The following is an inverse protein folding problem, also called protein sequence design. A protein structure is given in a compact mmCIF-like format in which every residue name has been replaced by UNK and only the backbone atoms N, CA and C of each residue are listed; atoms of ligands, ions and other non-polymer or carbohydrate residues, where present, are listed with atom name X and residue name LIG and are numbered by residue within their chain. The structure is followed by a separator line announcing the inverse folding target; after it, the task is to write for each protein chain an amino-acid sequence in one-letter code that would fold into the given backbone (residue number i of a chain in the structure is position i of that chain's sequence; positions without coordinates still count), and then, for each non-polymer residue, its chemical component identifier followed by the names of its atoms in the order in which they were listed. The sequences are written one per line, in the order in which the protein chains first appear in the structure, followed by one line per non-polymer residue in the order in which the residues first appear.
data_IF_210086211694
#
_entry.id   IF_210086211694
#
_cell.length_a   1.000
_cell.length_b   1.000
_cell.length_c   1.000
_cell.angle_alpha   90.00
_cell.angle_beta   90.00
_cell.angle_gamma   90.00
#
_symmetry.space_group_name_H-M   'P 1'
#
loop_
_entity.id
_entity.type
_entity.pdbx_description
1 polymer ?
#
# COMPACT_ATOMS: atom_id res chain seq x y z
N UNK A 1 8.11 44.87 -4.79
CA UNK A 1 8.73 43.88 -5.67
C UNK A 1 8.73 42.40 -4.18
N UNK A 2 9.26 42.55 -3.32
CA UNK A 2 9.29 41.61 -2.31
C UNK A 2 8.23 40.68 -1.64
N UNK A 3 7.12 41.80 -1.50
CA UNK A 3 5.79 41.10 -1.57
C UNK A 3 5.03 40.09 -2.47
N UNK A 4 5.40 40.29 -3.90
CA UNK A 4 5.51 39.83 -5.03
C UNK A 4 6.15 38.22 -5.03
N UNK A 5 6.96 38.33 -4.69
CA UNK A 5 8.52 36.99 -4.89
C UNK A 5 7.81 36.51 -3.31
N UNK A 6 7.56 36.67 -1.89
CA UNK A 6 6.83 35.95 -1.00
C UNK A 6 5.44 35.46 -1.18
N UNK A 7 4.99 36.08 -2.55
CA UNK A 7 3.34 35.42 -2.22
C UNK A 7 3.71 34.50 -3.26
N UNK A 8 4.25 34.72 -4.51
CA UNK A 8 4.45 33.73 -5.69
C UNK A 8 4.94 32.41 -5.52
N UNK A 9 6.30 32.61 -4.36
CA UNK A 9 6.77 31.10 -3.49
C UNK A 9 5.98 30.33 -2.69
N UNK A 10 4.90 31.45 -1.73
CA UNK A 10 3.88 30.59 -1.28
C UNK A 10 3.07 29.94 -1.79
N UNK A 11 2.12 30.70 -3.29
CA UNK A 11 1.22 29.83 -3.90
C UNK A 11 1.86 28.96 -4.76
N UNK A 12 3.20 28.47 -5.24
CA UNK A 12 3.87 27.54 -5.79
C UNK A 12 3.76 26.36 -4.50
N UNK A 13 4.71 26.83 -3.68
CA UNK A 13 4.21 25.61 -2.58
C UNK A 13 3.09 25.13 -2.52
N UNK A 14 2.13 25.94 -2.02
CA UNK A 14 0.42 25.35 -1.81
C UNK A 14 0.05 24.50 -3.24
N UNK A 15 0.12 24.94 -4.32
CA UNK A 15 0.07 24.63 -5.67
C UNK A 15 0.66 22.98 -5.56
N UNK A 16 1.88 22.81 -5.52
CA UNK A 16 2.77 21.90 -5.69
C UNK A 16 2.37 20.01 -4.40
N UNK A 17 2.31 21.22 -3.08
CA UNK A 17 1.50 19.79 -2.58
C UNK A 17 0.07 19.62 -2.79
N UNK A 18 -0.97 20.43 -3.32
CA UNK A 18 -2.20 20.24 -3.66
C UNK A 18 -2.43 19.48 -4.55
N UNK A 19 -1.56 19.33 -5.71
CA UNK A 19 -1.36 18.42 -6.84
C UNK A 19 -0.60 16.76 -6.01
N UNK A 20 0.79 16.84 -5.62
CA UNK A 20 0.86 15.54 -4.72
C UNK A 20 -0.26 15.28 -3.76
N UNK A 21 -0.83 15.68 -2.79
CA UNK A 21 -1.85 15.30 -1.98
C UNK A 21 -3.00 14.46 -2.94
N UNK A 22 -3.67 15.19 -4.10
CA UNK A 22 -4.54 15.07 -5.01
C UNK A 22 -4.09 13.56 -5.48
N UNK A 23 -2.81 13.75 -6.44
CA UNK A 23 -2.72 12.49 -7.27
C UNK A 23 -2.50 11.18 -6.06
N UNK A 24 -1.69 11.34 -4.68
CA UNK A 24 -1.82 10.46 -3.74
C UNK A 24 -2.92 9.61 -3.47
N UNK A 25 -3.73 10.56 -2.97
CA UNK A 25 -5.25 10.37 -2.89
C UNK A 25 -6.27 9.54 -3.39
N UNK A 26 -5.65 9.62 -5.08
CA UNK A 26 -6.39 9.06 -6.51
C UNK A 26 -6.00 7.86 -6.47
N UNK A 27 -5.06 7.20 -5.99
CA UNK A 27 -4.44 6.29 -5.91
C UNK A 27 -5.67 4.74 -5.94
N UNK A 28 -5.74 4.01 -7.08
CA UNK A 28 -6.91 3.06 -6.34
C UNK A 28 -6.15 1.60 -5.59
N UNK A 29 -5.88 2.09 -4.17
CA UNK A 29 -4.54 1.27 -4.08
C UNK A 29 -4.28 1.75 -2.34
N UNK A 30 -4.78 1.19 -1.34
CA UNK A 30 -4.10 1.31 -0.55
C UNK A 30 -2.40 1.62 -0.48
N UNK A 31 -2.37 3.48 -0.46
CA UNK A 31 -0.72 3.83 -0.53
C UNK A 31 -0.20 3.71 0.82
N UNK A 32 1.16 3.39 1.18
CA UNK A 32 1.76 4.12 2.20
C UNK A 32 3.47 4.29 1.64
N UNK A 33 3.99 5.53 2.72
CA UNK A 33 5.28 5.67 2.65
C UNK A 33 5.87 5.12 3.79
N UNK A 34 6.82 4.52 3.83
CA UNK A 34 7.34 4.17 4.96
C UNK A 34 8.35 4.50 5.18
N UNK A 35 9.32 5.02 6.66
CA UNK A 35 10.35 4.89 6.53
C UNK A 35 11.46 3.98 6.45
N UNK A 36 12.85 3.61 6.76
CA UNK A 36 13.46 2.70 6.88
C UNK A 36 13.75 1.61 8.21
N UNK A 37 12.68 2.38 9.33
CA UNK A 37 12.81 1.98 10.42
C UNK A 37 11.17 1.29 10.41
N UNK A 38 10.25 1.23 9.59
CA UNK A 38 9.08 0.49 9.23
C UNK A 38 8.02 1.52 9.78
N UNK A 39 8.45 2.77 10.24
CA UNK A 39 7.17 3.97 10.67
C UNK A 39 6.54 4.17 9.31
N UNK A 40 5.22 3.97 9.51
CA UNK A 40 4.31 4.68 8.80
C UNK A 40 4.35 6.58 8.81
N UNK A 41 4.93 6.83 7.22
CA UNK A 41 5.21 8.97 7.13
C UNK A 41 3.84 9.34 6.70
N UNK A 42 3.36 8.50 5.48
CA UNK A 42 1.85 9.13 4.85
C UNK A 42 0.81 7.62 4.67
N UNK A 43 0.10 8.37 4.91
CA UNK A 43 -0.99 7.09 3.90
C UNK A 43 -2.25 8.14 3.65
N UNK A 44 -2.82 7.15 2.10
CA UNK A 44 -3.87 7.72 1.58
C UNK A 44 -5.08 7.00 2.16
N UNK A 45 -6.16 7.51 1.95
CA UNK A 45 -7.82 7.42 2.64
C UNK A 45 -8.19 5.62 2.09
N UNK A 46 -7.67 5.61 0.74
CA UNK A 46 -8.32 4.42 0.26
C UNK A 46 -6.92 2.72 1.62
N UNK A 47 -6.32 3.15 1.82
CA UNK A 47 -5.58 2.57 3.19
C UNK A 47 -6.51 2.45 4.93
N UNK A 48 -7.15 3.37 4.82
CA UNK A 48 -8.20 3.78 6.05
C UNK A 48 -9.23 2.85 6.03
N UNK A 49 -9.57 3.07 4.40
CA UNK A 49 -10.73 2.25 4.03
C UNK A 49 -10.53 0.67 4.19
N UNK A 50 -9.29 0.41 3.68
CA UNK A 50 -8.94 -1.39 3.46
C UNK A 50 -8.56 -1.40 4.74
N UNK A 51 -7.89 -1.38 5.62
CA UNK A 51 -7.22 -1.87 6.44
C UNK A 51 -8.67 -1.72 7.84
N UNK A 52 -9.51 -0.89 7.68
CA UNK A 52 -10.62 -0.55 8.89
C UNK A 52 -10.21 0.06 10.20
N UNK A 53 -8.44 0.88 9.98
CA UNK A 53 -8.37 1.54 10.97
C UNK A 53 -8.77 3.11 10.76
N UNK A 54 -8.90 3.85 11.93
CA UNK A 54 -8.65 5.31 11.73
C UNK A 54 -7.73 6.02 11.48
N UNK A 55 -7.38 7.46 10.97
CA UNK A 55 -6.37 8.09 10.38
C UNK A 55 -5.24 8.27 11.97
N UNK A 56 -5.54 7.72 13.33
CA UNK A 56 -4.50 8.25 14.06
C UNK A 56 -3.93 6.84 14.87
N UNK A 57 -4.82 5.92 14.67
CA UNK A 57 -4.56 4.29 14.35
C UNK A 57 -3.78 4.09 13.88
N UNK A 58 -3.85 3.82 12.71
CA UNK A 58 -3.13 3.62 11.04
C UNK A 58 -1.80 4.22 11.56
N UNK A 59 -1.74 5.56 11.16
CA UNK A 59 -0.44 6.37 11.28
C UNK A 59 0.37 5.93 12.65
N UNK A 60 -0.08 5.73 13.91
CA UNK A 60 0.59 5.12 14.37
C UNK A 60 1.28 3.47 14.96
N UNK A 61 0.29 3.11 13.67
CA UNK A 61 0.46 1.23 13.62
C UNK A 61 2.30 1.27 12.95
N UNK A 62 3.08 0.25 13.52
CA UNK A 62 4.32 -0.14 13.35
C UNK A 62 3.81 -1.08 11.96
N UNK A 63 4.01 -0.40 10.52
CA UNK A 63 3.31 -1.25 9.34
C UNK A 63 3.81 -2.67 9.22
N UNK A 64 4.82 -3.52 9.62
CA UNK A 64 4.27 -4.73 9.62
C UNK A 64 3.36 -5.33 10.51
N UNK A 65 2.80 -4.58 11.23
CA UNK A 65 1.29 -5.23 12.49
C UNK A 65 0.16 -5.21 10.78
N UNK A 66 0.56 -4.97 9.93
CA UNK A 66 -0.71 -4.75 9.03
C UNK A 66 -0.57 -5.99 7.92
N UNK A 67 0.71 -6.74 8.08
CA UNK A 67 0.74 -8.31 7.59
C UNK A 67 0.45 -9.11 8.46
N UNK A 68 -0.07 -11.04 7.79
CA UNK A 68 -0.35 -11.52 8.74
C UNK A 68 0.68 -12.20 9.21
N UNK A 69 0.31 -13.29 10.16
CA UNK A 69 1.26 -13.74 11.33
C UNK A 69 2.46 -14.72 10.73
N UNK A 70 1.81 -15.17 9.31
CA UNK A 70 2.67 -16.16 7.97
C UNK A 70 3.72 -15.43 7.68
N UNK A 71 3.58 -14.19 7.77
CA UNK A 71 4.84 -13.25 6.69
C UNK A 71 5.92 -12.83 7.45
N UNK A 72 7.24 -13.12 7.32
CA UNK A 72 8.21 -12.86 7.74
C UNK A 72 8.35 -11.66 7.34
N UNK A 73 8.20 -10.52 7.93
CA UNK A 73 8.35 -9.11 7.77
C UNK A 73 9.94 -9.08 7.47
N UNK A 74 10.66 -9.00 8.77
CA UNK A 74 11.65 -8.99 8.79
C UNK A 74 12.81 -9.72 7.12
N UNK A 75 12.70 -10.60 6.99
CA UNK A 75 12.90 -10.99 5.56
C UNK A 75 12.86 -10.40 4.42
N UNK A 76 11.68 -10.18 4.48
CA UNK A 76 10.92 -9.77 3.35
C UNK A 76 11.19 -8.01 3.22
N UNK A 77 11.28 -7.56 3.94
CA UNK A 77 11.97 -5.69 4.53
C UNK A 77 13.79 -6.34 3.57
N UNK A 78 13.86 -6.84 3.83
CA UNK A 78 15.29 -6.60 3.72
C UNK A 78 15.82 -6.95 1.95
N UNK A 79 14.67 -7.90 1.40
CA UNK A 79 14.86 -8.40 0.34
C UNK A 79 14.09 -7.48 -0.59
N UNK A 80 13.12 -6.51 0.00
CA UNK A 80 12.85 -5.53 -0.74
C UNK A 80 13.66 -4.35 -0.74
N UNK A 81 14.49 -3.56 0.47
CA UNK A 81 15.38 -2.85 0.32
C UNK A 81 16.69 -3.18 -0.44
N UNK A 82 17.07 -4.20 -0.56
CA UNK A 82 18.06 -4.64 -0.93
C UNK A 82 17.82 -4.41 -2.92
N UNK A 83 16.87 -5.44 -3.20
CA UNK A 83 16.76 -4.81 -4.83
C UNK A 83 16.21 -3.68 -4.96
N UNK A 84 15.46 -2.89 -3.89
CA UNK A 84 15.18 -1.24 -4.49
C UNK A 84 14.00 -1.33 -4.78
N UNK A 85 12.85 -1.99 -4.27
CA UNK A 85 11.87 -2.45 -4.74
C UNK A 85 11.05 -3.48 -5.30
N UNK A 86 9.88 -4.18 -5.54
CA UNK A 86 9.16 -5.67 -5.95
C UNK A 86 7.91 -5.61 -5.71
N UNK A 87 7.25 -6.89 -6.40
CA UNK A 87 6.58 -6.53 -7.25
C UNK A 87 5.91 -8.61 -6.06
N UNK A 88 4.94 -8.76 -5.59
CA UNK A 88 4.69 -10.15 -4.32
C UNK A 88 2.89 -10.31 -4.15
N UNK A 89 2.73 -11.36 -4.38
CA UNK A 89 1.46 -11.61 -4.09
C UNK A 89 1.73 -11.80 -1.86
N UNK A 90 1.01 -11.59 -1.06
CA UNK A 90 1.02 -11.49 -0.01
C UNK A 90 -0.31 -11.86 0.70
N UNK A 91 -0.24 -12.36 2.19
CA UNK A 91 -1.44 -12.23 2.47
C UNK A 91 -1.58 -11.33 3.68
N UNK A 92 -2.38 -10.05 3.66
CA UNK A 92 -2.71 -8.99 4.71
C UNK A 92 -3.75 -9.18 6.31
N UNK A 93 -3.30 -8.02 7.37
CA UNK A 93 -4.68 -8.40 8.30
C UNK A 93 -5.31 -7.39 8.48
N UNK A 94 -6.55 -7.28 8.21
CA UNK A 94 -7.38 -5.92 8.94
C UNK A 94 -7.30 -5.59 10.26
N UNK A 95 -7.90 -4.48 10.65
CA UNK A 95 -7.58 -3.96 12.15
C UNK A 95 -8.72 -5.18 13.02
N UNK A 96 -9.75 -5.76 12.78
CA UNK A 96 -10.81 -7.04 12.85
C UNK A 96 -10.07 -8.10 12.67
N UNK A 97 -8.87 -8.21 12.69
CA UNK A 97 -8.08 -9.61 12.49
C UNK A 97 -8.19 -10.81 11.72
N UNK A 98 -9.79 -10.04 10.34
CA UNK A 98 -10.00 -10.86 9.21
C UNK A 98 -8.47 -10.69 8.03
N UNK A 99 -7.69 -12.29 7.29
CA UNK A 99 -7.10 -12.39 6.64
C UNK A 99 -7.37 -12.09 5.35
N UNK A 100 -6.93 -10.97 4.56
CA UNK A 100 -7.30 -11.32 3.05
C UNK A 100 -6.09 -11.29 1.67
N UNK A 101 -6.46 -12.24 0.66
CA UNK A 101 -4.85 -11.90 -0.43
C UNK A 101 -4.82 -10.70 -0.92
N UNK A 102 -3.61 -10.32 -1.05
CA UNK A 102 -3.41 -8.71 -1.78
C UNK A 102 -2.40 -8.90 -2.79
N UNK A 103 -2.11 -8.29 -3.27
CA UNK A 103 -0.76 -7.60 -4.47
C UNK A 103 -0.05 -6.63 -3.90
N UNK A 104 1.16 -6.73 -3.35
CA UNK A 104 2.24 -5.52 -3.03
C UNK A 104 3.30 -5.07 -4.41
N UNK A 105 2.94 -3.71 -4.38
CA UNK A 105 4.33 -3.22 -4.97
C UNK A 105 4.68 -2.38 -4.25
N UNK A 106 6.23 -2.30 -4.29
CA UNK A 106 6.97 -1.76 -3.00
C UNK A 106 7.74 -1.11 -4.44
N UNK A 107 8.74 0.84 -3.81
CA UNK A 107 9.41 0.96 -4.72
C UNK A 107 10.29 1.91 -3.69
N UNK A 108 11.57 1.89 -3.57
CA UNK A 108 12.63 2.79 -3.19
C UNK A 108 12.80 4.00 -3.53
N UNK A 109 12.70 5.26 -3.02
CA UNK A 109 12.80 6.05 -3.26
C UNK A 109 13.69 7.22 -2.08
N UNK A 110 14.06 8.73 -2.68
CA UNK A 110 14.90 9.41 -1.31
C UNK A 110 13.60 10.63 -1.52
N UNK A 111 12.84 10.87 -0.02
CA UNK A 111 12.45 11.94 0.36
C UNK A 111 13.05 13.04 1.53
N UNK A 112 13.70 13.82 1.04
CA UNK A 112 14.37 14.92 1.59
C UNK A 112 15.28 14.35 2.09
N UNK A 113 16.35 13.71 1.07
CA UNK A 113 17.59 12.82 1.02
C UNK A 113 17.58 11.68 2.03
N UNK A 114 16.35 11.57 2.69
CA UNK A 114 15.76 10.11 3.15
C UNK A 114 15.80 9.13 2.31
N UNK A 115 16.08 7.57 2.94
CA UNK A 115 15.58 6.80 1.52
C UNK A 115 14.37 6.32 1.93
N UNK A 116 13.01 6.29 2.21
CA UNK A 116 11.92 5.59 2.23
C UNK A 116 11.34 4.94 1.01
N UNK A 117 10.31 4.07 1.58
CA UNK A 117 9.62 2.76 0.42
C UNK A 117 8.25 3.55 0.48
N UNK A 118 7.77 3.34 -0.79
CA UNK A 118 6.88 3.35 -1.55
C UNK A 118 5.73 2.07 -1.36
N UNK A 119 4.62 1.91 -0.90
CA UNK A 119 4.18 0.54 -0.96
C UNK A 119 2.70 0.54 -1.36
N UNK A 120 2.20 0.10 -2.49
CA UNK A 120 1.01 -0.22 -2.71
C UNK A 120 0.45 -1.30 -3.17
N UNK A 121 -0.90 -1.54 -2.08
CA UNK A 121 -1.51 -2.87 -1.82
C UNK A 121 -2.92 -2.55 -2.30
N UNK A 122 -3.39 -3.37 -3.59
CA UNK A 122 -4.16 -4.09 -3.37
C UNK A 122 -4.97 -5.21 -3.21
N UNK A 123 -6.18 -5.20 -2.74
CA UNK A 123 -6.75 -6.15 -2.77
C UNK A 123 -7.47 -7.31 -3.76
N UNK A 124 -6.84 -8.64 -3.54
CA UNK A 124 -7.29 -9.41 -4.93
C UNK A 124 -8.64 -10.28 -4.27
N UNK A 125 -9.16 -10.45 -3.42
CA UNK A 125 -10.24 -11.33 -3.26
C UNK A 125 -10.90 -11.28 -3.94
N UNK A 126 -11.27 -10.55 -5.20
CA UNK A 126 -13.03 -10.89 -5.58
C UNK A 126 -11.97 -11.57 -7.33
N UNK A 127 -10.79 -11.15 -7.22
CA UNK A 127 -9.82 -11.98 -8.51
C UNK A 127 -9.87 -13.53 -8.01
N UNK A 128 -9.51 -13.91 -6.97
CA UNK A 128 -9.34 -14.75 -6.46
C UNK A 128 -10.63 -15.83 -6.30
N UNK A 129 -12.00 -15.18 -5.77
CA UNK A 129 -12.91 -15.52 -5.94
C UNK A 129 -13.34 -15.86 -7.18
N UNK A 130 -13.40 -15.35 -8.29
CA UNK A 130 -13.48 -15.33 -9.68
C UNK A 130 -12.57 -16.56 -10.22
N UNK A 131 -11.37 -16.47 -10.29
CA UNK A 131 -10.23 -17.61 -10.39
C UNK A 131 -11.23 -19.11 -9.65
N UNK A 132 -11.48 -19.27 -8.51
CA UNK A 132 -12.08 -20.12 -8.08
C UNK A 132 -13.19 -21.23 -8.40
N UNK A 133 -14.24 -19.76 -8.65
CA UNK A 133 -15.79 -20.20 -9.62
C UNK A 133 -15.36 -20.62 -10.72
N UNK A 134 -14.26 -20.12 -11.42
CA UNK A 134 -13.73 -21.17 -13.10
C UNK A 134 -13.31 -22.39 -12.40
N UNK A 135 -12.38 -22.37 -12.09
CA UNK A 135 -12.00 -23.69 -11.30
C UNK A 135 -12.93 -24.89 -11.24
N UNK A 136 -14.29 -24.46 -10.15
CA UNK A 136 -14.82 -25.38 -9.63
C UNK A 136 -15.98 -25.71 -10.67
N UNK A 137 -16.15 -24.76 -11.96
CA UNK A 137 -16.79 -25.20 -12.73
C UNK A 137 -16.03 -26.06 -13.87
N UNK A 138 -15.00 -25.43 -14.17
CA UNK A 138 -13.79 -26.32 -15.24
C UNK A 138 -13.98 -28.19 -14.60
N UNK A 139 -13.70 -28.28 -13.50
CA UNK A 139 -13.76 -29.84 -12.82
C UNK A 139 -14.79 -30.09 -12.52
N UNK A 140 -16.18 -29.68 -12.16
CA UNK A 140 -17.45 -30.28 -12.03
C UNK A 140 -17.71 -30.47 -14.07
N UNK A 141 -17.54 -29.64 -15.13
CA UNK A 141 -17.79 -30.43 -16.69
C UNK A 141 -16.84 -31.61 -16.82
N UNK A 142 -15.65 -31.75 -16.12
CA UNK A 142 -14.63 -32.80 -16.48
C UNK A 142 -15.11 -33.92 -15.83
N UNK A 143 -15.80 -34.00 -15.11
CA UNK A 143 -16.43 -35.42 -14.31
C UNK A 143 -17.35 -35.78 -14.76
N UNK A 144 -17.96 -34.63 -15.59
CA UNK A 144 -19.70 -35.29 -15.94
C UNK A 144 -19.00 -36.04 -17.68
N UNK A 145 -17.94 -35.63 -18.48
CA UNK A 145 -17.83 -35.97 -19.69
C UNK A 145 -16.71 -37.05 -19.55
N UNK A 146 -16.02 -37.90 -17.93
CA UNK A 146 -15.73 -39.30 -18.03
C UNK A 146 -16.37 -39.94 -17.17
#
# INVERSE_FOLDING_TARGET
MLEQQEKNSKQSYSSDYSVYKTLFESINAAAFIISLDGKIIESNIKSYDLYGYDWEELNNLPFKNIFSDKTDWSQLFEEITSKGGMNFESENKRKDGSIFPVVIDTSLFKLDEKPVLLVLVWDITDRKCAEEKLRASEERYRCIFD
#
